data_IF_056182543910
#
_entry.id   IF_056182543910
#
_cell.length_a   1.000
_cell.length_b   1.000
_cell.length_c   1.000
_cell.angle_alpha   90.00
_cell.angle_beta   90.00
_cell.angle_gamma   90.00
#
_symmetry.space_group_name_H-M   'P 1'
#
loop_
_entity.id
_entity.type
_entity.pdbx_description
1 polymer ?
#
# COMPACT_ATOMS: atom_id res chain seq x y z
N UNK A 1 18.38 -8.53 16.99
CA UNK A 1 18.12 -7.30 17.63
C UNK A 1 16.53 -6.56 17.39
N UNK A 2 15.44 -7.43 17.64
CA UNK A 2 13.94 -7.17 17.38
C UNK A 2 13.30 -7.02 17.78
N UNK A 3 13.40 -7.71 19.52
CA UNK A 3 12.68 -7.67 21.03
C UNK A 3 12.28 -6.64 20.99
N UNK A 4 11.98 -5.11 20.59
CA UNK A 4 11.11 -4.43 21.45
C UNK A 4 10.08 -3.57 20.35
N UNK A 5 9.82 -4.18 19.23
CA UNK A 5 8.52 -3.24 18.32
C UNK A 5 7.64 -3.01 19.53
N UNK A 6 7.21 -2.40 19.13
CA UNK A 6 5.99 -1.36 20.47
C UNK A 6 4.80 -2.37 19.52
N UNK A 7 4.07 -3.51 20.47
CA UNK A 7 2.90 -4.18 20.05
C UNK A 7 1.78 -2.94 19.84
N UNK A 8 1.90 -1.59 19.75
CA UNK A 8 0.68 -0.88 19.47
C UNK A 8 0.92 -0.21 17.87
N UNK A 9 2.07 -0.55 17.29
CA UNK A 9 2.09 -0.42 15.83
C UNK A 9 1.39 -0.42 14.75
N UNK A 10 0.79 0.39 14.21
CA UNK A 10 -0.35 0.16 13.59
C UNK A 10 -0.37 -1.31 12.57
N UNK A 11 0.97 -1.01 11.59
CA UNK A 11 1.30 -2.18 10.50
C UNK A 11 1.19 -3.64 11.37
N UNK A 12 1.80 -3.80 12.94
CA UNK A 12 1.34 -5.14 13.37
C UNK A 12 0.20 -5.61 13.91
N UNK A 13 -0.48 -4.08 14.57
CA UNK A 13 -2.06 -4.43 14.60
C UNK A 13 -2.89 -4.49 13.32
N UNK A 14 -2.77 -4.21 12.15
CA UNK A 14 -3.58 -4.31 11.07
C UNK A 14 -2.98 -5.37 10.49
N UNK A 15 -1.76 -6.84 10.50
CA UNK A 15 -1.08 -7.54 10.67
C UNK A 15 -0.42 -7.23 9.46
N UNK A 16 -0.43 -6.14 9.10
CA UNK A 16 0.35 -6.01 7.40
C UNK A 16 2.40 -6.69 7.58
N UNK A 17 2.78 -5.94 9.02
CA UNK A 17 3.46 -7.21 9.22
C UNK A 17 3.53 -8.18 9.67
N UNK A 18 3.81 -9.35 9.09
CA UNK A 18 3.22 -10.51 9.45
C UNK A 18 2.64 -11.13 7.95
N UNK A 19 1.72 -10.56 7.41
CA UNK A 19 1.17 -10.81 6.23
C UNK A 19 1.93 -10.75 5.08
N UNK A 20 2.63 -9.40 5.12
CA UNK A 20 3.08 -9.24 3.35
C UNK A 20 4.47 -8.38 4.28
N UNK A 21 5.00 -7.95 4.86
CA UNK A 21 6.37 -7.69 5.30
C UNK A 21 6.75 -8.34 6.09
N UNK A 22 8.13 -8.64 6.73
CA UNK A 22 8.90 -9.08 7.84
C UNK A 22 9.35 -7.40 8.48
N UNK A 23 9.26 -7.62 9.64
CA UNK A 23 9.68 -6.47 10.49
C UNK A 23 10.81 -5.82 10.25
N UNK A 24 10.94 -4.47 9.78
CA UNK A 24 11.72 -3.27 9.79
C UNK A 24 11.28 -2.47 10.18
N UNK A 25 12.62 -1.29 9.70
CA UNK A 25 13.06 -0.33 10.79
C UNK A 25 12.64 1.11 9.52
N UNK A 26 11.84 2.03 9.91
CA UNK A 26 11.26 2.75 8.73
C UNK A 26 12.40 4.24 8.58
N UNK A 27 12.98 4.41 7.65
CA UNK A 27 13.78 5.05 7.37
C UNK A 27 13.24 6.23 6.15
N UNK A 28 12.43 5.75 5.67
CA UNK A 28 11.85 6.92 4.92
C UNK A 28 10.40 7.51 5.19
N UNK A 29 10.31 9.17 5.03
CA UNK A 29 8.81 9.35 5.04
C UNK A 29 7.93 9.41 3.66
N UNK A 30 6.62 8.62 3.80
CA UNK A 30 6.34 7.80 2.60
C UNK A 30 4.69 8.75 2.79
N UNK A 31 3.97 9.74 1.83
CA UNK A 31 2.94 10.02 2.37
C UNK A 31 1.86 9.60 0.84
N UNK A 32 0.74 9.19 1.43
CA UNK A 32 -0.07 8.70 0.28
C UNK A 32 -1.56 9.93 0.37
N UNK A 33 -1.95 9.74 -0.58
CA UNK A 33 -3.05 11.32 -0.63
C UNK A 33 -4.05 10.91 -1.96
N UNK A 34 -5.37 11.10 -1.36
CA UNK A 34 -6.53 10.58 -1.96
C UNK A 34 -7.85 11.90 -1.99
N UNK A 35 -7.62 12.60 -2.69
CA UNK A 35 -8.76 13.99 -2.75
C UNK A 35 -8.34 14.81 -1.91
N UNK A 36 -7.25 14.65 -1.82
CA UNK A 36 -6.87 16.32 -1.47
C UNK A 36 -6.43 16.30 0.32
N UNK A 37 -6.38 14.51 0.36
CA UNK A 37 -6.06 14.01 2.00
C UNK A 37 -5.27 13.17 2.12
N UNK A 38 -4.33 13.27 3.04
CA UNK A 38 -3.18 12.67 3.60
C UNK A 38 -4.52 11.22 4.09
N UNK A 39 -3.79 10.18 4.25
CA UNK A 39 -4.41 8.93 4.52
C UNK A 39 -3.36 8.64 5.54
N UNK A 40 -4.14 7.72 6.70
CA UNK A 40 -3.17 7.34 7.68
C UNK A 40 -3.58 5.35 7.91
N UNK A 41 -2.71 4.57 8.48
CA UNK A 41 -2.53 3.35 8.73
C UNK A 41 -3.90 3.11 9.47
N UNK A 42 -4.83 2.05 8.43
CA UNK A 42 -6.19 1.96 8.90
C UNK A 42 -7.14 2.55 8.58
N UNK A 43 -6.78 3.83 7.98
CA UNK A 43 -8.12 4.46 7.17
C UNK A 43 -8.98 3.99 6.26
N UNK A 44 -10.34 4.37 7.09
CA UNK A 44 -11.41 3.42 5.87
C UNK A 44 -11.60 4.43 4.58
N UNK A 45 -11.46 3.54 3.39
CA UNK A 45 -11.71 4.26 2.21
C UNK A 45 -12.87 3.73 1.66
N UNK A 46 -13.89 4.31 0.49
CA UNK A 46 -14.96 3.41 0.00
C UNK A 46 -14.18 3.37 -1.80
N UNK A 47 -14.58 2.45 -2.26
CA UNK A 47 -14.24 1.91 -3.90
C UNK A 47 -13.99 3.39 -4.44
N UNK A 48 -15.20 3.86 -4.47
CA UNK A 48 -15.45 5.53 -5.08
C UNK A 48 -14.49 6.55 -4.92
N UNK A 49 -13.73 6.88 -3.27
CA UNK A 49 -12.88 7.45 -2.88
C UNK A 49 -11.38 7.18 -3.73
N UNK A 50 -11.36 5.93 -4.16
CA UNK A 50 -10.07 5.16 -4.43
C UNK A 50 -10.14 4.70 -6.06
N UNK A 51 -11.17 5.05 -6.97
CA UNK A 51 -11.16 4.89 -8.26
C UNK A 51 -9.72 5.21 -9.37
N UNK A 52 -8.93 6.65 -8.45
CA UNK A 52 -8.32 6.72 -9.57
C UNK A 52 -6.92 6.78 -8.49
N UNK A 53 -5.33 6.50 -9.16
CA UNK A 53 -4.37 6.47 -8.47
C UNK A 53 -4.25 7.56 -7.47
N UNK A 54 -3.62 7.64 -6.26
CA UNK A 54 -3.08 8.80 -4.99
C UNK A 54 -1.82 9.32 -5.44
N UNK A 55 -2.15 10.35 -5.28
CA UNK A 55 -0.58 10.82 -4.95
C UNK A 55 0.11 10.53 -4.13
N UNK A 56 1.56 9.86 -4.38
CA UNK A 56 1.89 9.28 -3.24
C UNK A 56 4.05 10.27 -3.00
N UNK A 57 3.85 10.57 -2.14
CA UNK A 57 5.02 11.72 -2.17
C UNK A 57 6.07 10.70 -1.28
N UNK A 58 7.15 10.75 -1.48
CA UNK A 58 8.45 10.33 -0.78
C UNK A 58 9.71 11.31 -0.54
N UNK A 59 8.95 11.64 0.96
CA UNK A 59 9.89 12.58 1.54
C UNK A 59 11.67 12.80 1.53
N UNK A 60 12.16 13.89 1.71
CA UNK A 60 13.76 13.34 1.67
C UNK A 60 14.39 14.82 0.86
N UNK A 61 15.53 14.56 0.80
CA UNK A 61 16.72 15.30 0.24
C UNK A 61 17.51 15.01 -1.37
N UNK A 62 17.60 13.66 -1.46
CA UNK A 62 18.88 13.06 -2.18
C UNK A 62 17.70 12.24 -3.27
N UNK A 63 17.69 13.23 -4.59
CA UNK A 63 17.38 12.95 -5.56
C UNK A 63 18.09 11.90 -6.31
N UNK A 64 19.29 11.35 -5.82
CA UNK A 64 20.17 10.30 -6.71
C UNK A 64 19.36 8.81 -6.27
N UNK A 65 18.73 8.99 -5.05
CA UNK A 65 18.14 7.69 -3.94
C UNK A 65 16.44 7.49 -5.09
N UNK A 66 16.67 6.33 -5.54
CA UNK A 66 15.33 5.96 -6.43
C UNK A 66 14.69 4.63 -5.64
N UNK A 67 13.72 4.79 -5.62
CA UNK A 67 12.29 3.90 -4.86
C UNK A 67 11.71 3.49 -5.61
N UNK A 68 11.28 2.34 -5.23
CA UNK A 68 10.32 1.29 -5.63
C UNK A 68 9.18 1.32 -4.54
N UNK A 69 7.63 1.28 -5.48
CA UNK A 69 6.74 1.27 -4.54
C UNK A 69 5.45 0.20 -5.17
N UNK A 70 4.97 -0.73 -3.86
CA UNK A 70 4.72 -1.74 -4.42
C UNK A 70 3.15 -1.52 -3.12
N UNK A 71 1.68 -1.58 -4.54
CA UNK A 71 -0.10 -2.03 -3.85
C UNK A 71 -0.09 -3.02 -3.83
N UNK A 72 -0.29 -3.55 -2.64
CA UNK A 72 -1.28 -5.11 -2.76
C UNK A 72 -2.46 -5.31 -1.72
N UNK A 73 -3.17 -5.82 -2.40
CA UNK A 73 -4.54 -6.48 -1.67
C UNK A 73 -3.97 -7.97 -1.14
N UNK A 74 -3.47 -8.44 0.44
CA UNK A 74 -3.58 -9.07 0.69
C UNK A 74 -4.68 -10.34 1.45
N UNK A 75 -6.25 -9.70 1.17
CA UNK A 75 -7.12 -10.14 1.42
C UNK A 75 -8.13 -10.74 0.26
N UNK A 76 -7.51 -10.53 -0.95
CA UNK A 76 -7.99 -11.13 -2.28
C UNK A 76 -8.15 -12.65 -2.47
N UNK A 77 -9.52 -12.94 -2.51
CA UNK A 77 -10.42 -12.21 -3.03
C UNK A 77 -11.58 -12.46 -1.56
N UNK A 78 -11.40 -12.08 -0.45
CA UNK A 78 -11.82 -12.38 0.70
C UNK A 78 -11.01 -12.40 2.04
N UNK A 79 -11.17 -11.51 2.97
CA UNK A 79 -10.16 -11.55 3.97
C UNK A 79 -10.18 -13.26 4.87
N UNK A 80 -11.28 -13.91 4.72
CA UNK A 80 -12.02 -15.16 5.36
C UNK A 80 -11.47 -16.02 4.39
N UNK A 81 -11.17 -16.16 2.99
CA UNK A 81 -10.61 -17.08 1.97
C UNK A 81 -9.62 -16.69 1.11
N UNK A 82 -8.55 -16.01 1.66
CA UNK A 82 -7.92 -14.88 0.81
C UNK A 82 -7.11 -15.76 -0.39
N UNK A 83 -7.48 -16.69 -1.44
CA UNK A 83 -6.61 -17.61 -1.96
C UNK A 83 -5.93 -17.41 -3.37
N UNK A 84 -6.15 -15.84 -3.65
CA UNK A 84 -5.34 -15.10 -4.62
C UNK A 84 -4.86 -13.68 -3.61
N UNK A 85 -3.98 -14.13 -2.85
CA UNK A 85 -3.40 -13.72 -1.82
C UNK A 85 -1.87 -13.60 -2.48
N UNK A 86 -1.12 -12.45 -2.83
CA UNK A 86 -1.17 -10.53 -2.97
C UNK A 86 -1.57 -10.67 -4.05
N UNK A 87 -3.08 -9.57 -3.90
CA UNK A 87 -3.18 -9.10 -5.52
C UNK A 87 -2.33 -7.78 -5.85
N UNK A 88 -1.50 -7.72 -6.56
CA UNK A 88 -0.92 -6.48 -7.25
C UNK A 88 -1.87 -5.47 -7.24
N UNK A 89 -2.01 -4.29 -7.36
CA UNK A 89 -2.81 -3.34 -7.40
C UNK A 89 -1.81 -2.10 -8.56
N UNK A 90 -0.71 -1.81 -7.96
CA UNK A 90 0.12 -0.80 -8.53
C UNK A 90 1.86 -1.27 -7.95
N UNK A 91 2.58 -1.17 -9.35
CA UNK A 91 4.24 -1.43 -9.46
C UNK A 91 4.88 0.06 -9.96
N UNK A 92 5.39 0.90 -9.06
CA UNK A 92 6.16 1.93 -9.65
C UNK A 92 7.59 1.69 -9.34
N UNK A 93 8.19 1.89 -10.21
CA UNK A 93 9.89 1.61 -10.09
C UNK A 93 10.57 3.49 -10.35
N UNK A 94 12.16 3.32 -9.95
CA UNK A 94 12.71 4.20 -10.25
C UNK A 94 12.23 5.66 -9.68
N UNK A 95 11.65 5.74 -8.89
CA UNK A 95 11.29 6.91 -8.36
C UNK A 95 11.99 7.88 -7.22
N UNK A 96 12.47 8.94 -7.93
CA UNK A 96 13.53 9.54 -6.75
C UNK A 96 13.06 10.11 -5.19
N UNK A 97 13.61 10.06 -4.96
CA UNK A 97 13.75 11.07 -3.18
C UNK A 97 13.03 12.71 -3.72
N UNK A 98 12.19 12.75 -3.25
CA UNK A 98 11.71 14.75 -2.88
C UNK A 98 10.76 14.74 -4.32
N UNK A 99 10.45 13.57 -4.70
CA UNK A 99 9.12 13.77 -5.53
C UNK A 99 8.22 12.78 -5.21
N UNK A 100 7.16 12.86 -6.42
CA UNK A 100 6.07 11.63 -6.47
C UNK A 100 6.16 10.34 -7.35
N UNK A 101 5.24 9.16 -7.03
CA UNK A 101 5.41 8.31 -7.67
C UNK A 101 5.59 8.70 -9.26
N UNK A 102 4.57 9.63 -9.74
CA UNK A 102 4.01 10.27 -11.21
C UNK A 102 5.76 10.31 -12.13
N UNK A 103 6.71 10.25 -11.44
CA UNK A 103 8.41 11.11 -11.71
C UNK A 103 9.33 9.91 -11.74
N UNK A 104 8.47 7.94 -11.54
CA UNK A 104 8.96 6.90 -11.86
C UNK A 104 8.66 6.05 -12.65
N UNK A 105 8.85 5.04 -13.11
CA UNK A 105 8.55 4.19 -14.40
C UNK A 105 7.58 3.02 -13.92
N UNK A 106 6.38 3.69 -14.12
CA UNK A 106 5.01 2.69 -14.04
C UNK A 106 5.42 1.33 -14.61
N UNK A 107 5.14 0.47 -14.00
CA UNK A 107 5.49 -1.16 -15.05
C UNK A 107 4.33 -1.85 -14.38
N UNK A 108 3.37 -1.59 -13.28
CA UNK A 108 1.96 -2.21 -13.28
C UNK A 108 1.16 -1.09 -13.23
N UNK A 109 0.53 -0.85 -14.38
CA UNK A 109 -0.49 0.08 -14.05
C UNK A 109 -1.61 0.08 -12.62
N UNK A 110 -2.34 1.13 -11.98
CA UNK A 110 -2.76 1.22 -11.08
C UNK A 110 -4.31 0.39 -11.43
N UNK A 111 -4.75 -0.53 -10.72
CA UNK A 111 -6.08 -1.04 -10.73
C UNK A 111 -6.79 -0.51 -9.45
N UNK A 112 -7.90 -0.07 -9.84
CA UNK A 112 -9.09 0.70 -8.57
C UNK A 112 -9.03 -0.55 -7.41
N UNK A 113 -8.96 -0.79 -6.42
CA UNK A 113 -9.86 -1.73 -5.37
C UNK A 113 -11.21 -1.52 -5.54
N UNK A 114 -11.67 -3.02 -5.52
CA UNK A 114 -13.46 -3.28 -6.06
C UNK A 114 -13.17 -4.67 -5.47
N UNK A 115 -13.43 -4.60 -3.73
CA UNK A 115 -13.57 -5.63 -2.58
C UNK A 115 -14.96 -6.06 -3.24
N UNK A 116 -15.54 -7.50 -2.90
CA UNK A 116 -16.68 -7.95 -3.22
C UNK A 116 -16.94 -8.30 -2.04
N UNK A 117 -16.36 -8.64 -0.53
CA UNK A 117 -17.10 -9.47 -0.26
C UNK A 117 -15.61 -9.25 1.49
N UNK A 118 -16.25 -8.98 2.33
CA UNK A 118 -15.07 -8.37 3.77
C UNK A 118 -14.93 -7.31 3.34
N UNK A 119 -13.71 -6.56 4.78
CA UNK A 119 -12.93 -5.48 4.37
C UNK A 119 -11.80 -6.13 3.79
N UNK A 120 -10.98 -5.13 2.90
CA UNK A 120 -9.80 -5.63 2.74
C UNK A 120 -8.86 -4.44 2.58
N UNK A 121 -7.27 -4.78 3.24
CA UNK A 121 -6.32 -3.93 3.32
C UNK A 121 -5.37 -3.77 2.24
N UNK A 122 -5.05 -2.40 1.94
CA UNK A 122 -4.93 -1.85 0.67
C UNK A 122 -3.10 -1.62 1.18
N UNK A 123 -2.58 -2.37 1.26
CA UNK A 123 -0.76 -1.82 1.48
C UNK A 123 -0.03 -1.13 0.42
N UNK A 124 0.44 0.13 0.77
CA UNK A 124 1.78 0.35 0.20
C UNK A 124 2.80 0.35 0.91
N UNK A 125 3.88 -0.29 0.41
CA UNK A 125 5.36 -0.69 0.73
C UNK A 125 6.22 0.07 -0.39
N UNK A 126 6.88 0.40 0.55
CA UNK A 126 8.36 1.57 -0.40
C UNK A 126 9.71 0.71 -0.15
N UNK A 127 10.44 0.54 -1.29
CA UNK A 127 11.90 0.10 -1.29
C UNK A 127 12.77 0.91 -1.14
N UNK A 128 13.93 0.89 -1.12
CA UNK A 128 14.77 2.02 -1.18
C UNK A 128 15.63 0.99 -2.34
N UNK A 129 16.05 1.62 -3.76
CA UNK A 129 16.79 0.93 -4.66
C UNK A 129 18.22 1.33 -4.29
N UNK A 130 19.46 -0.22 -4.18
CA UNK A 130 20.87 0.41 -4.00
C UNK A 130 21.14 0.68 -5.66
N UNK A 131 20.37 0.08 -6.68
CA UNK A 131 20.81 0.11 -8.31
C UNK A 131 19.39 0.68 -9.36
N UNK A 132 19.79 1.58 -10.17
CA UNK A 132 18.82 1.36 -10.61
C UNK A 132 18.97 0.48 -11.97
N UNK A 133 17.63 -0.59 -11.76
CA UNK A 133 17.58 -1.91 -12.46
C UNK A 133 16.32 -1.89 -13.08
N UNK A 134 16.07 -2.91 -14.35
CA UNK A 134 14.94 -2.82 -15.05
C UNK A 134 14.11 -3.89 -14.08
N UNK A 135 13.20 -4.12 -13.85
CA UNK A 135 12.08 -5.01 -12.94
C UNK A 135 10.89 -4.48 -14.28
N UNK A 136 10.66 -6.09 -14.05
CA UNK A 136 9.57 -6.36 -15.47
C UNK A 136 8.00 -6.56 -14.39
N UNK A 137 7.01 -6.47 -15.22
CA UNK A 137 5.96 -6.75 -14.36
C UNK A 137 5.58 -8.02 -14.77
N UNK A 138 5.13 -8.75 -13.48
CA UNK A 138 4.58 -10.16 -13.57
C UNK A 138 3.51 -10.17 -14.35
N UNK A 139 3.49 -11.89 -14.79
CA UNK A 139 2.64 -12.27 -15.92
C UNK A 139 1.38 -11.93 -15.46
N UNK A 140 0.84 -12.05 -14.20
CA UNK A 140 -0.35 -11.60 -13.30
C UNK A 140 -0.50 -11.07 -12.27
N UNK A 141 -1.57 -10.54 -11.66
CA UNK A 141 -1.69 -9.65 -10.52
C UNK A 141 -1.55 -10.90 -9.31
N UNK A 142 -2.75 -11.69 -9.55
CA UNK A 142 -2.86 -12.40 -8.30
C UNK A 142 -1.75 -13.62 -7.48
N UNK A 143 -1.93 -13.72 -6.40
CA UNK A 143 -0.77 -14.57 -6.39
C UNK A 143 0.88 -13.75 -6.12
N UNK A 144 0.59 -12.57 -6.37
CA UNK A 144 1.88 -11.73 -6.31
C UNK A 144 2.42 -12.05 -4.78
N UNK A 145 3.68 -12.13 -3.95
CA UNK A 145 4.46 -12.24 -3.21
C UNK A 145 5.43 -10.71 -2.90
N UNK A 146 5.21 -9.89 -2.15
CA UNK A 146 6.25 -8.61 -1.77
C UNK A 146 7.02 -9.23 -1.39
N UNK A 147 7.29 -10.31 -0.74
CA UNK A 147 8.61 -10.60 0.06
C UNK A 147 9.76 -11.41 -0.78
N UNK A 148 8.96 -12.54 -1.69
CA UNK A 148 9.80 -12.93 -3.16
C UNK A 148 9.94 -12.12 -4.01
N UNK A 149 9.32 -10.90 -4.68
CA UNK A 149 9.64 -9.97 -5.20
C UNK A 149 10.88 -8.97 -4.33
N UNK A 150 11.05 -8.33 -3.78
CA UNK A 150 11.77 -7.76 -2.73
C UNK A 150 13.39 -8.72 -2.79
N UNK A 151 13.23 -9.68 -2.59
CA UNK A 151 14.34 -10.41 -2.34
C UNK A 151 14.95 -10.78 -4.50
N UNK A 152 13.62 -11.20 -5.11
CA UNK A 152 14.49 -11.50 -6.47
C UNK A 152 14.87 -10.40 -6.83
N UNK A 153 15.32 -8.64 -6.75
CA UNK A 153 15.27 -7.65 -7.20
C UNK A 153 16.23 -6.94 -6.41
N UNK A 154 16.69 -8.10 -4.86
CA UNK A 154 17.47 -7.25 -4.18
C UNK A 154 17.30 -5.54 -3.75
N UNK A 155 15.59 -5.55 -3.51
CA UNK A 155 15.38 -4.34 -3.39
C UNK A 155 15.57 -4.10 -1.34
N UNK A 156 16.26 -5.40 -0.57
CA UNK A 156 16.36 -5.33 0.96
C UNK A 156 14.90 -5.32 1.47
N UNK A 157 14.97 -4.92 2.78
CA UNK A 157 13.97 -4.12 3.84
C UNK A 157 12.96 -3.29 3.68
N UNK A 158 11.71 -3.18 3.60
CA UNK A 158 11.01 -2.05 3.56
C UNK A 158 11.63 -1.00 3.98
N UNK A 159 11.96 0.37 3.53
CA UNK A 159 12.03 1.31 3.92
C UNK A 159 10.64 2.25 4.71
N UNK A 160 9.44 2.11 4.38
CA UNK A 160 8.20 2.52 4.86
C UNK A 160 6.92 1.65 4.48
N UNK A 161 6.02 1.53 5.45
CA UNK A 161 4.84 0.83 4.67
C UNK A 161 3.52 1.93 5.67
N UNK A 162 2.08 1.64 4.62
CA UNK A 162 1.01 1.87 5.13
C UNK A 162 0.42 0.92 4.65
N UNK A 163 -1.12 1.18 5.28
CA UNK A 163 -2.38 0.36 4.87
C UNK A 163 -3.47 1.56 4.95
N UNK A 164 -4.37 1.38 4.71
CA UNK A 164 -5.63 1.72 4.35
C UNK A 164 -6.93 0.59 4.26
N UNK A 165 -8.39 0.25 4.70
CA UNK A 165 -8.98 -0.32 4.72
C UNK A 165 -10.16 -0.06 4.08
N UNK A 166 -10.36 -0.89 2.40
CA UNK A 166 -11.58 -0.66 1.92
C UNK A 166 -12.28 -1.83 1.54
N UNK A 167 -13.73 -1.83 1.64
CA UNK A 167 -15.15 -2.51 1.46
C UNK A 167 -15.96 -1.84 0.63
N UNK A 168 -16.59 -3.02 0.17
CA UNK A 168 -17.98 -2.92 -0.82
C UNK A 168 -18.79 -1.83 -1.11
N UNK A 169 -18.92 -0.44 -2.12
CA UNK A 169 -19.36 0.81 -1.56
C UNK A 169 -20.46 0.66 -0.51
N UNK A 170 -21.49 -0.35 -0.79
CA UNK A 170 -23.35 -0.34 0.09
C UNK A 170 -22.80 -1.33 0.73
N UNK A 171 -21.71 -1.50 1.87
CA UNK A 171 -21.38 -2.87 3.01
C UNK A 171 -22.41 -2.79 3.67
N UNK A 172 -22.75 -4.53 3.44
CA UNK A 172 -23.43 -4.65 4.88
C UNK A 172 -23.99 -4.76 6.08
N UNK A 173 -22.56 -3.69 6.57
CA UNK A 173 -22.60 -3.30 7.95
C UNK A 173 -23.03 -2.17 8.32
N UNK A 174 -24.05 -2.03 9.33
CA UNK A 174 -25.21 -1.46 9.77
C UNK A 174 -24.25 -0.31 10.90
N UNK A 175 -23.95 0.81 10.31
CA UNK A 175 -23.22 2.12 10.85
C UNK A 175 -24.35 2.81 10.03
N UNK A 176 -25.58 3.45 9.96
CA UNK A 176 -26.24 4.52 9.19
C UNK A 176 -25.53 5.92 9.35
N UNK A 177 -24.74 6.43 8.83
CA UNK A 177 -24.23 7.91 8.76
C UNK A 177 -25.70 8.75 9.16
N UNK A 178 -25.53 8.77 10.73
CA UNK A 178 -26.85 10.02 10.96
C UNK A 178 -25.84 11.27 9.71
N UNK A 179 -26.71 11.74 9.19
CA UNK A 179 -26.15 13.48 8.78
C UNK A 179 -27.00 13.85 9.37
N UNK A 180 -26.02 14.75 10.70
CA UNK A 180 -26.45 15.64 11.52
C UNK A 180 -27.13 17.01 10.14
N UNK A 181 -27.97 16.93 9.97
CA UNK A 181 -28.46 18.27 9.21
C UNK A 181 -28.86 19.32 10.16
N UNK A 182 -27.73 20.32 10.40
CA UNK A 182 -28.08 21.20 11.51
C UNK A 182 -27.95 22.46 10.21
N UNK A 183 -29.36 23.18 10.16
CA UNK A 183 -29.83 24.08 9.50
C UNK A 183 -30.25 24.89 10.94
N UNK A 184 -29.50 26.13 11.21
CA UNK A 184 -30.09 27.53 11.95
C UNK A 184 -28.90 28.63 11.79
#
# INVERSE_FOLDING_TARGET
MWRNMDQREPLLVGGVIGDVVDPFVKSATLKVIYNNKEITNGSELRPSAVASEPRVEIFGSDMRRLYTLVMVDPDAPSPSNPTEREHLHWLVTDIPESTDARFGNEVVSYESPRPIAGIHRLVFVLFRQDVRQTIYAPGWRQNFNTRDFSALYNLGSPVAAMYFNCQRENGCGGRRYHMVSGWA
#
